data_IF_800050768049
#
_entry.id   IF_800050768049
#
_cell.length_a   1.000
_cell.length_b   1.000
_cell.length_c   1.000
_cell.angle_alpha   90.00
_cell.angle_beta   90.00
_cell.angle_gamma   90.00
#
_symmetry.space_group_name_H-M   'P 1'
#
loop_
_entity.id
_entity.type
_entity.pdbx_description
1 polymer ?
#
# COMPACT_ATOMS: atom_id res chain seq x y z
N UNK A 1 8.60 -1.66 -21.78
CA UNK A 1 10.41 -0.45 -21.11
C UNK A 1 9.62 -1.11 -19.92
N UNK A 2 10.64 -1.63 -18.97
CA UNK A 2 10.74 -1.90 -17.64
C UNK A 2 10.40 -0.75 -16.32
N UNK A 3 10.01 -1.00 -15.51
CA UNK A 3 9.35 -0.02 -14.73
C UNK A 3 10.74 -0.25 -13.39
N UNK A 4 10.66 0.74 -12.49
CA UNK A 4 11.66 0.25 -11.10
C UNK A 4 10.91 -1.20 -10.49
N UNK A 5 12.15 -1.87 -10.33
CA UNK A 5 11.22 -2.65 -8.88
C UNK A 5 11.14 -2.13 -7.53
N UNK A 6 9.82 -3.03 -6.97
CA UNK A 6 9.95 -2.74 -5.64
C UNK A 6 10.45 -3.59 -4.70
N UNK A 7 10.62 -3.19 -3.05
CA UNK A 7 11.54 -3.53 -2.36
C UNK A 7 10.87 -3.55 -0.89
N UNK A 8 10.94 -3.96 -0.05
CA UNK A 8 10.55 -3.80 0.96
C UNK A 8 11.02 -2.86 2.14
N UNK A 9 10.00 -1.97 2.15
CA UNK A 9 10.10 -0.73 3.07
C UNK A 9 9.82 0.46 1.99
N UNK A 10 9.26 0.05 0.74
CA UNK A 10 8.67 0.93 -0.60
C UNK A 10 7.62 1.13 0.29
N UNK A 11 6.92 1.90 -0.03
CA UNK A 11 5.09 2.65 0.41
C UNK A 11 4.16 2.73 -0.64
N UNK A 12 3.30 1.92 -0.82
CA UNK A 12 2.04 2.54 -0.95
C UNK A 12 1.22 3.43 -0.48
N UNK A 13 1.07 4.59 -1.20
CA UNK A 13 0.18 5.60 -0.94
C UNK A 13 -0.65 6.01 -1.65
N UNK A 14 -1.66 7.11 -1.21
CA UNK A 14 -3.15 7.05 -1.41
C UNK A 14 -3.97 8.18 -0.53
N UNK A 15 -5.12 8.36 -0.87
CA UNK A 15 -5.96 8.97 -0.11
C UNK A 15 -6.99 7.87 0.34
N UNK A 16 -7.30 7.62 1.64
CA UNK A 16 -8.49 7.40 2.21
C UNK A 16 -9.55 8.28 2.43
N UNK A 17 -10.84 8.10 1.60
CA UNK A 17 -11.74 8.80 1.68
C UNK A 17 -13.39 8.18 2.92
N UNK A 18 -12.46 7.60 3.53
CA UNK A 18 -13.37 6.54 4.33
C UNK A 18 -14.13 7.25 5.72
N UNK A 19 -13.11 8.30 6.07
CA UNK A 19 -13.41 8.85 7.65
C UNK A 19 -13.99 9.85 7.82
N UNK A 20 -14.89 9.85 8.59
CA UNK A 20 -16.60 10.78 9.07
C UNK A 20 -15.86 11.70 10.54
N UNK A 21 -16.61 13.11 10.59
CA UNK A 21 -16.58 14.01 11.54
C UNK A 21 -17.61 14.12 11.80
N UNK A 22 -17.80 15.27 12.95
CA UNK A 22 -18.98 15.58 13.54
C UNK A 22 -19.53 16.84 12.81
N UNK A 23 -20.59 16.13 12.02
CA UNK A 23 -21.03 17.71 11.36
C UNK A 23 -22.11 18.43 12.21
N UNK A 24 -22.67 19.99 11.72
CA UNK A 24 -23.14 20.72 12.68
C UNK A 24 -24.36 20.34 13.40
N UNK A 25 -24.86 18.99 12.99
CA UNK A 25 -26.40 18.25 14.01
C UNK A 25 -25.30 17.18 14.65
N UNK A 26 -24.49 17.19 14.89
CA UNK A 26 -23.43 16.38 15.54
C UNK A 26 -23.60 14.64 14.78
N UNK A 27 -24.43 14.94 13.84
CA UNK A 27 -24.35 13.21 13.10
C UNK A 27 -22.98 13.15 12.04
N UNK A 28 -22.65 11.71 12.19
CA UNK A 28 -21.68 11.50 11.08
C UNK A 28 -21.49 12.12 9.53
N UNK A 29 -20.83 12.97 9.68
CA UNK A 29 -20.69 13.63 7.81
C UNK A 29 -19.29 12.66 7.14
N UNK A 30 -19.13 12.92 5.60
CA UNK A 30 -17.87 12.54 5.36
C UNK A 30 -16.82 13.65 5.54
N UNK A 31 -15.45 13.16 5.41
CA UNK A 31 -14.33 14.04 6.05
C UNK A 31 -13.89 14.03 4.80
N UNK A 32 -12.97 15.20 4.31
CA UNK A 32 -12.03 15.19 3.91
C UNK A 32 -10.88 13.86 3.31
N UNK A 33 -10.99 13.52 2.32
CA UNK A 33 -10.02 12.50 2.21
C UNK A 33 -8.38 12.79 3.32
N UNK A 34 -7.89 11.20 3.87
CA UNK A 34 -6.99 11.48 4.74
C UNK A 34 -5.62 11.18 4.13
N UNK A 35 -4.49 11.28 4.28
CA UNK A 35 -3.23 10.70 3.55
C UNK A 35 -3.25 9.31 3.94
N UNK A 36 -3.30 8.72 3.29
CA UNK A 36 -2.63 7.23 3.33
C UNK A 36 -0.89 6.50 2.90
N UNK A 37 -0.20 5.81 3.87
CA UNK A 37 1.47 5.23 3.59
C UNK A 37 1.17 4.29 4.51
N UNK A 38 1.66 3.33 3.92
CA UNK A 38 1.94 1.69 4.34
C UNK A 38 3.06 1.35 4.14
N UNK A 39 3.86 0.69 4.72
CA UNK A 39 5.58 0.44 4.12
C UNK A 39 5.44 -1.26 4.01
N UNK A 40 5.69 -1.79 2.88
CA UNK A 40 5.46 -3.29 2.46
C UNK A 40 6.58 -4.00 3.31
N UNK A 41 5.88 -4.53 4.01
CA UNK A 41 6.76 -5.04 5.16
C UNK A 41 6.21 -6.38 5.25
N UNK A 42 5.27 -6.98 4.58
CA UNK A 42 4.45 -8.31 5.24
C UNK A 42 4.42 -8.64 3.18
N UNK A 43 4.54 -10.18 3.40
CA UNK A 43 4.40 -11.07 2.29
C UNK A 43 5.50 -10.39 0.88
N UNK A 44 6.87 -9.95 1.37
CA UNK A 44 7.63 -10.17 1.04
C UNK A 44 9.00 -11.06 0.33
N UNK A 45 9.28 -11.45 -0.40
CA UNK A 45 10.66 -12.54 -0.82
C UNK A 45 11.80 -12.39 -0.12
N UNK A 46 12.23 -13.13 0.90
CA UNK A 46 13.65 -12.51 2.04
C UNK A 46 14.57 -13.24 1.10
N UNK A 47 14.56 -14.04 0.41
CA UNK A 47 15.54 -15.05 -0.32
C UNK A 47 15.74 -13.66 -1.65
N UNK A 48 15.32 -13.26 -2.11
CA UNK A 48 15.83 -12.26 -3.32
C UNK A 48 15.52 -11.24 -2.99
N UNK A 49 16.99 -10.46 -3.02
CA UNK A 49 17.34 -8.84 -2.70
C UNK A 49 17.46 -8.39 -3.95
N UNK A 50 17.14 -6.97 -3.80
CA UNK A 50 17.09 -6.08 -4.61
C UNK A 50 17.65 -4.63 -3.52
N UNK A 51 18.70 -4.43 -4.33
CA UNK A 51 19.19 -2.71 -3.75
C UNK A 51 19.58 -3.48 -2.33
N UNK A 52 20.07 -4.90 -1.63
CA UNK A 52 19.87 -5.52 -0.48
C UNK A 52 18.85 -5.54 0.28
N UNK A 53 17.65 -5.22 -0.31
CA UNK A 53 16.66 -4.98 0.80
C UNK A 53 15.21 -6.63 -0.05
N UNK A 54 14.56 -7.27 0.96
CA UNK A 54 13.82 -8.24 -0.08
C UNK A 54 13.02 -7.47 -0.51
N UNK A 55 12.82 -8.76 -1.93
CA UNK A 55 11.60 -7.83 -3.64
C UNK A 55 9.93 -8.45 -2.89
N UNK A 56 9.79 -7.31 -3.15
CA UNK A 56 8.07 -7.22 -3.13
C UNK A 56 7.21 -7.84 -4.51
N UNK A 57 6.74 -8.04 -3.84
CA UNK A 57 5.43 -9.07 -5.09
C UNK A 57 4.20 -9.41 -5.16
N UNK A 58 3.48 -9.46 -6.17
CA UNK A 58 2.05 -9.84 -5.54
C UNK A 58 1.58 -10.17 -4.30
N UNK A 59 0.52 -9.77 -3.49
CA UNK A 59 -0.02 -9.69 -2.27
C UNK A 59 0.66 -9.28 -1.30
N UNK A 60 2.37 -8.83 -1.34
CA UNK A 60 2.85 -8.02 -0.72
C UNK A 60 2.21 -6.74 -0.25
N UNK A 61 2.37 -6.60 1.12
CA UNK A 61 1.51 -5.13 1.77
C UNK A 61 2.10 -4.77 3.31
N UNK A 62 1.36 -3.86 3.30
CA UNK A 62 1.79 -3.04 4.43
C UNK A 62 0.57 -2.49 5.43
N UNK A 63 0.58 -2.05 6.96
CA UNK A 63 -0.57 -1.04 7.26
C UNK A 63 -0.10 0.29 7.47
N UNK A 64 -1.00 0.88 7.20
CA UNK A 64 -0.85 2.79 6.91
C UNK A 64 -0.59 2.89 8.54
N UNK A 65 0.80 4.06 8.35
CA UNK A 65 1.67 4.70 9.42
C UNK A 65 1.69 5.89 8.59
N UNK A 66 1.02 6.65 10.03
CA UNK A 66 0.45 7.08 11.39
C UNK A 66 -1.27 6.24 11.09
N UNK A 67 -1.63 4.76 11.64
CA UNK A 67 -2.83 4.50 11.42
C UNK A 67 -4.17 5.76 11.49
N UNK A 68 -5.31 5.21 10.61
CA UNK A 68 -6.27 6.15 10.68
C UNK A 68 -7.08 5.66 12.15
N UNK A 69 -6.86 4.59 13.00
CA UNK A 69 -8.09 4.51 13.66
C UNK A 69 -7.92 5.45 14.59
N UNK A 70 -9.34 5.52 15.14
CA UNK A 70 -9.42 6.70 16.51
C UNK A 70 -9.21 7.64 16.27
N UNK A 71 -8.94 8.92 15.25
CA UNK A 71 -8.50 9.92 14.74
C UNK A 71 -9.89 10.93 15.11
N UNK A 72 -11.05 10.25 14.96
CA UNK A 72 -11.95 11.41 15.51
C UNK A 72 -13.25 9.64 16.36
N UNK A 73 -14.33 10.10 17.27
CA UNK A 73 -14.93 9.10 17.90
C UNK A 73 -15.93 8.67 16.93
N UNK A 74 -16.32 9.62 15.98
CA UNK A 74 -17.02 9.23 14.88
C UNK A 74 -16.96 8.18 13.54
N UNK A 75 -15.17 8.54 13.91
CA UNK A 75 -14.84 7.29 12.79
C UNK A 75 -15.34 5.94 12.59
N UNK A 76 -15.78 5.14 11.86
CA UNK A 76 -15.93 4.34 11.42
C UNK A 76 -15.57 2.82 12.63
N UNK A 77 -15.64 2.02 12.89
CA UNK A 77 -14.77 1.25 13.43
C UNK A 77 -13.95 0.37 12.41
N UNK A 78 -13.01 0.76 12.09
CA UNK A 78 -12.11 0.60 10.98
C UNK A 78 -11.74 -0.71 11.52
N UNK A 79 -12.23 -1.83 10.77
CA UNK A 79 -11.46 -3.16 11.60
C UNK A 79 -10.18 -3.25 10.64
N UNK A 80 -8.90 -3.64 11.55
CA UNK A 80 -7.04 -3.31 11.51
C UNK A 80 -7.23 -4.13 9.56
N UNK A 81 -7.79 -4.71 8.78
CA UNK A 81 -7.87 -4.73 7.72
C UNK A 81 -8.08 -4.07 6.65
N UNK A 82 -8.81 -3.15 7.10
CA UNK A 82 -9.24 -1.83 6.48
C UNK A 82 -7.84 -0.36 6.52
N UNK A 83 -6.82 -0.84 7.57
CA UNK A 83 -5.68 0.07 7.33
C UNK A 83 -4.86 -0.35 6.08
N UNK A 84 -5.32 -1.40 5.52
CA UNK A 84 -4.16 -2.29 4.75
C UNK A 84 -3.95 -1.62 3.35
N UNK A 85 -2.40 -1.57 2.71
CA UNK A 85 -2.26 -1.24 1.28
C UNK A 85 -1.47 -2.37 0.85
N UNK A 86 -1.45 -3.03 -0.26
CA UNK A 86 -1.42 -4.60 -0.90
C UNK A 86 -1.48 -4.17 -2.14
N UNK A 87 -0.50 -5.08 -2.75
CA UNK A 87 -0.36 -5.28 -4.04
C UNK A 87 -1.22 -5.89 -4.72
N UNK A 88 -1.82 -5.56 -5.86
CA UNK A 88 -2.82 -6.58 -6.15
C UNK A 88 -2.40 -7.60 -8.05
N UNK A 89 -0.94 -6.80 -8.61
CA UNK A 89 -1.37 -7.15 -9.80
C UNK A 89 0.53 -6.73 -9.62
N UNK A 90 1.41 -7.23 -9.87
CA UNK A 90 2.71 -7.40 -10.09
C UNK A 90 2.87 -7.92 -11.93
N UNK A 91 3.99 -8.11 -12.19
CA UNK A 91 4.73 -8.38 -13.19
C UNK A 91 4.42 -9.83 -13.68
N UNK A 92 3.47 -9.70 -15.18
CA UNK A 92 3.51 -11.41 -15.95
C UNK A 92 4.06 -12.01 -16.36
N UNK A 93 5.51 -11.66 -16.31
CA UNK A 93 6.60 -12.57 -17.05
C UNK A 93 7.87 -12.64 -15.72
N UNK A 94 7.89 -11.76 -14.86
CA UNK A 94 8.78 -11.62 -14.09
C UNK A 94 8.71 -11.88 -12.76
N UNK A 95 8.40 -13.61 -12.13
CA UNK A 95 8.21 -14.13 -10.94
C UNK A 95 9.40 -13.99 -9.94
N UNK A 96 9.22 -13.35 -8.82
CA UNK A 96 10.30 -13.41 -7.57
C UNK A 96 9.64 -14.63 -6.61
N UNK A 97 10.25 -16.05 -6.09
CA UNK A 97 9.25 -16.60 -5.49
C UNK A 97 8.17 -17.24 -5.89
N UNK A 98 7.87 -17.39 -7.26
CA UNK A 98 6.42 -17.98 -8.24
C UNK A 98 5.83 -16.82 -7.94
N UNK A 99 5.95 -15.74 -7.43
CA UNK A 99 4.48 -14.58 -7.53
C UNK A 99 5.06 -13.29 -8.27
N UNK A 100 4.01 -12.72 -8.82
CA UNK A 100 4.67 -11.65 -9.85
C UNK A 100 5.36 -10.59 -9.13
N UNK A 101 6.25 -10.19 -10.08
CA UNK A 101 7.13 -9.19 -9.35
C UNK A 101 6.76 -8.01 -9.13
N UNK A 102 6.53 -7.21 -8.17
CA UNK A 102 5.96 -6.02 -7.89
C UNK A 102 7.09 -5.02 -8.15
N UNK A 103 6.26 -3.97 -9.16
CA UNK A 103 7.21 -2.88 -9.69
C UNK A 103 5.93 -1.45 -9.34
N UNK A 104 6.39 -0.40 -9.49
CA UNK A 104 6.16 1.04 -9.70
C UNK A 104 4.92 0.93 -10.76
N UNK A 105 5.03 0.31 -11.22
CA UNK A 105 3.33 0.37 -12.25
C UNK A 105 2.66 -0.30 -11.71
N UNK A 106 2.93 -1.21 -10.74
CA UNK A 106 1.97 -2.52 -10.12
C UNK A 106 0.38 -1.73 -9.64
N UNK A 107 -0.73 -2.31 -10.34
CA UNK A 107 -1.91 -2.35 -9.80
C UNK A 107 -1.64 -2.36 -8.02
N UNK A 108 -2.47 -1.55 -6.83
CA UNK A 108 -2.02 -1.48 -5.90
C UNK A 108 -3.39 -0.63 -4.89
N UNK A 109 -3.76 -1.34 -4.10
CA UNK A 109 -4.85 -0.73 -3.32
C UNK A 109 -4.53 -0.56 -1.50
N UNK A 110 -4.86 0.99 -1.42
CA UNK A 110 -5.23 1.30 -0.09
C UNK A 110 -6.61 1.58 0.31
N UNK A 111 -7.34 1.30 1.73
CA UNK A 111 -8.03 1.22 2.19
C UNK A 111 -9.41 0.86 1.13
N UNK A 112 -8.91 -0.14 0.53
CA UNK A 112 -10.11 -0.58 -0.69
C UNK A 112 -10.50 -0.01 -1.87
N UNK A 113 -9.70 1.16 -2.00
CA UNK A 113 -9.29 2.30 -3.32
C UNK A 113 -8.39 2.17 -3.83
N UNK A 114 -7.87 3.05 -5.12
CA UNK A 114 -6.38 2.72 -5.64
C UNK A 114 -5.49 3.42 -5.04
N UNK A 115 -4.62 3.14 -5.09
CA UNK A 115 -3.10 3.58 -4.62
C UNK A 115 -1.78 3.62 -5.30
N UNK A 116 -1.02 4.28 -5.23
CA UNK A 116 0.09 4.34 -6.10
C UNK A 116 1.22 3.82 -5.35
N UNK A 117 2.32 2.90 -6.09
CA UNK A 117 3.87 2.83 -5.34
C UNK A 117 4.72 3.57 -5.65
N UNK A 118 5.33 3.99 -4.46
CA UNK A 118 6.39 4.80 -4.46
C UNK A 118 8.25 4.00 -4.35
N UNK A 119 8.74 3.36 -5.27
CA UNK A 119 9.37 2.88 -4.69
C UNK A 119 10.39 3.83 -4.14
N UNK A 120 11.50 3.22 -3.44
CA UNK A 120 12.65 3.78 -2.82
C UNK A 120 14.55 3.24 -3.08
N UNK A 121 14.00 2.37 -4.29
CA UNK A 121 15.38 1.88 -5.07
C UNK A 121 14.92 1.62 -6.85
N UNK A 122 15.90 2.16 -7.69
CA UNK A 122 15.23 2.50 -8.95
C UNK A 122 16.45 1.91 -9.72
N UNK A 123 17.29 0.92 -9.28
CA UNK A 123 18.47 0.58 -10.09
C UNK A 123 18.08 -0.91 -10.42
N UNK A 124 16.90 -1.45 -10.54
CA UNK A 124 16.56 -2.37 -11.41
C UNK A 124 15.35 -1.98 -11.34
N UNK A 125 15.31 -2.52 -13.24
CA UNK A 125 13.85 -2.51 -13.87
C UNK A 125 13.05 -3.38 -14.04
N UNK A 126 11.82 -4.01 -14.01
CA UNK A 126 11.02 -5.54 -14.45
C UNK A 126 10.04 -4.81 -15.95
N UNK A 127 10.22 -5.93 -16.80
CA UNK A 127 9.50 -5.62 -17.85
C UNK A 127 8.32 -6.86 -17.54
#
# INVERSE_FOLDING_TARGET
MGAPAVVMGDRITGLCPNHLIPGPLGVPIPSPPLPFSAPLLLGVVGTVLIGGKPAAVMNSSGLNTPPHVGLHPADPFFAPPMQRGQVLVGSVTVLIGGQGAATASSTCQCCAVPGAIVPSVATVLIG
#
